data_IF_796707792321
#
_entry.id   IF_796707792321
#
_cell.length_a   1.000
_cell.length_b   1.000
_cell.length_c   1.000
_cell.angle_alpha   90.00
_cell.angle_beta   90.00
_cell.angle_gamma   90.00
#
_symmetry.space_group_name_H-M   'P 1'
#
loop_
_entity.id
_entity.type
_entity.pdbx_description
1 polymer ?
#
# COMPACT_ATOMS: atom_id res chain seq x y z
N UNK A 1 -19.12 16.31 -46.02
CA UNK A 1 -18.20 14.92 -45.91
C UNK A 1 -16.82 15.29 -44.86
N UNK A 2 -16.57 17.01 -44.65
CA UNK A 2 -15.08 17.71 -43.98
C UNK A 2 -15.25 17.78 -43.31
N UNK A 3 -17.04 17.91 -42.57
CA UNK A 3 -16.73 17.99 -41.17
C UNK A 3 -16.99 16.68 -40.37
N UNK A 4 -17.08 15.57 -41.08
CA UNK A 4 -17.23 14.35 -40.23
C UNK A 4 -15.55 13.66 -40.07
N UNK A 5 -14.69 13.77 -40.52
CA UNK A 5 -13.09 13.51 -40.41
C UNK A 5 -12.67 13.98 -39.21
N UNK A 6 -12.99 15.76 -39.04
CA UNK A 6 -12.92 16.49 -37.80
C UNK A 6 -13.24 15.89 -36.91
N UNK A 7 -14.28 15.26 -36.49
CA UNK A 7 -15.13 14.81 -35.37
C UNK A 7 -14.33 13.36 -34.78
N UNK A 8 -13.92 12.67 -35.89
CA UNK A 8 -13.11 11.62 -35.76
C UNK A 8 -11.73 11.58 -35.18
N UNK A 9 -10.99 12.80 -35.64
CA UNK A 9 -9.92 13.33 -34.83
C UNK A 9 -9.93 13.30 -33.89
N UNK A 10 -10.96 14.29 -33.14
CA UNK A 10 -10.96 14.70 -31.75
C UNK A 10 -11.41 13.35 -30.96
N UNK A 11 -11.89 12.03 -31.21
CA UNK A 11 -12.12 11.40 -30.26
C UNK A 11 -11.34 9.95 -30.36
N UNK A 12 -9.94 10.26 -31.21
CA UNK A 12 -8.71 9.73 -31.07
C UNK A 12 -7.75 10.08 -30.23
N UNK A 13 -8.31 11.22 -29.16
CA UNK A 13 -7.47 11.84 -28.05
C UNK A 13 -7.28 11.61 -26.72
N UNK A 14 -8.33 10.89 -26.22
CA UNK A 14 -8.75 10.51 -25.06
C UNK A 14 -8.43 9.07 -24.63
N UNK A 15 -7.06 9.02 -24.48
CA UNK A 15 -6.49 8.01 -23.91
C UNK A 15 -6.11 8.75 -22.37
N UNK A 16 -6.94 8.90 -21.89
CA UNK A 16 -6.78 8.86 -20.14
C UNK A 16 -6.61 7.80 -19.30
N UNK A 17 -5.67 6.93 -19.22
CA UNK A 17 -5.12 6.26 -18.68
C UNK A 17 -5.25 6.68 -16.68
N UNK A 18 -6.31 6.48 -16.44
CA UNK A 18 -6.23 6.61 -15.01
C UNK A 18 -5.16 6.06 -14.24
N UNK A 19 -4.16 6.12 -13.05
CA UNK A 19 -3.40 5.20 -12.87
C UNK A 19 -3.89 4.57 -11.62
N UNK A 20 -4.17 3.30 -11.49
CA UNK A 20 -4.55 2.29 -10.06
C UNK A 20 -3.75 2.37 -9.27
N UNK A 21 -3.87 3.36 -7.98
CA UNK A 21 -2.32 3.44 -7.00
C UNK A 21 -3.10 3.66 -5.90
N UNK A 22 -3.32 3.32 -4.65
CA UNK A 22 -3.69 3.34 -3.18
C UNK A 22 -2.42 4.43 -2.19
N UNK A 23 -2.94 4.61 -1.59
CA UNK A 23 -1.43 5.26 -0.45
C UNK A 23 -1.44 3.79 0.63
N UNK A 24 -2.44 3.44 1.33
CA UNK A 24 -2.13 1.93 2.24
C UNK A 24 -2.26 0.98 1.87
N UNK A 25 -2.95 0.63 0.80
CA UNK A 25 -3.22 -0.89 0.02
C UNK A 25 -2.91 -0.74 -1.43
N UNK A 26 -2.46 -1.98 -1.92
CA UNK A 26 -1.54 -2.32 -3.07
C UNK A 26 -2.63 -2.45 -4.26
N UNK A 27 -3.04 -2.42 -5.49
CA UNK A 27 -3.96 -2.56 -6.24
C UNK A 27 -3.32 -3.86 -7.08
N UNK A 28 -4.46 -4.53 -8.14
CA UNK A 28 -4.00 -5.40 -8.41
C UNK A 28 -3.06 -5.54 -9.88
N UNK A 29 -2.91 -4.01 -9.71
CA UNK A 29 -1.98 -3.35 -11.26
C UNK A 29 -0.57 -3.82 -10.24
N UNK A 30 0.52 -4.05 -11.11
CA UNK A 30 1.57 -4.04 -11.71
C UNK A 30 2.80 -2.45 -11.54
N UNK A 31 3.87 -2.38 -10.71
CA UNK A 31 4.65 -1.03 -11.89
C UNK A 31 5.04 -1.63 -13.22
N UNK A 32 5.58 -0.71 -14.21
CA UNK A 32 6.14 -1.01 -15.10
C UNK A 32 6.69 -2.37 -15.10
N UNK A 33 6.92 -2.97 -16.28
CA UNK A 33 7.71 -4.40 -16.60
C UNK A 33 9.13 -3.29 -16.58
N UNK A 34 10.08 -4.09 -16.06
CA UNK A 34 11.53 -4.08 -16.68
C UNK A 34 12.13 -2.22 -15.47
N UNK A 35 10.91 -2.26 -14.69
CA UNK A 35 11.53 -0.99 -13.92
C UNK A 35 11.84 -1.10 -12.49
N UNK A 36 11.94 -0.06 -11.92
CA UNK A 36 12.71 -0.55 -10.65
C UNK A 36 12.18 1.01 -9.92
N UNK A 37 11.00 1.06 -8.66
CA UNK A 37 10.30 2.02 -8.46
C UNK A 37 11.47 2.17 -6.58
N UNK A 38 11.83 2.98 -6.27
CA UNK A 38 12.22 3.37 -5.02
C UNK A 38 11.09 4.18 -4.04
N UNK A 39 10.70 3.62 -2.76
CA UNK A 39 9.47 4.61 -2.13
C UNK A 39 10.64 4.14 -0.52
N UNK A 40 9.84 5.65 0.35
CA UNK A 40 10.06 5.73 1.57
C UNK A 40 8.90 6.53 1.99
N UNK A 41 8.47 5.55 2.98
CA UNK A 41 7.02 5.61 4.25
C UNK A 41 7.27 6.38 5.25
N UNK A 42 7.25 7.39 5.37
CA UNK A 42 6.79 7.89 7.36
C UNK A 42 5.56 8.10 7.75
N UNK A 43 5.41 6.94 8.80
CA UNK A 43 4.63 6.99 9.21
C UNK A 43 4.61 7.69 10.66
N UNK A 44 3.71 8.59 11.30
CA UNK A 44 4.03 9.69 12.43
C UNK A 44 2.75 9.09 13.11
N UNK A 45 3.13 8.66 14.24
CA UNK A 45 1.50 8.63 15.46
C UNK A 45 2.19 9.29 16.18
N UNK A 46 1.24 10.60 16.74
CA UNK A 46 0.93 11.40 17.80
C UNK A 46 0.62 10.92 18.72
N UNK A 47 0.99 11.87 20.31
CA UNK A 47 1.27 11.14 21.66
C UNK A 47 -0.39 10.64 22.11
N UNK A 48 -0.44 8.72 22.22
CA UNK A 48 -1.19 8.33 22.44
C UNK A 48 -0.94 7.67 23.84
N UNK A 49 -2.05 7.79 24.79
CA UNK A 49 -1.52 7.13 26.25
C UNK A 49 -1.49 5.68 25.90
N UNK A 50 -0.23 5.05 26.58
CA UNK A 50 0.29 5.47 27.70
C UNK A 50 1.92 5.62 27.15
N UNK A 51 2.31 5.69 25.88
CA UNK A 51 2.80 6.64 25.06
C UNK A 51 3.17 8.14 25.42
N UNK A 52 3.72 9.30 26.14
CA UNK A 52 3.36 10.22 25.79
C UNK A 52 4.08 10.71 24.89
N UNK A 53 4.82 10.33 23.99
CA UNK A 53 5.98 10.77 22.68
C UNK A 53 4.87 11.03 21.62
N UNK A 54 5.75 11.43 20.60
CA UNK A 54 5.48 11.35 19.23
C UNK A 54 6.32 10.06 18.58
N UNK A 55 5.81 9.02 17.81
CA UNK A 55 6.08 7.90 17.39
C UNK A 55 6.12 7.94 15.98
N UNK A 56 7.97 7.55 15.21
CA UNK A 56 8.02 7.17 13.66
C UNK A 56 8.09 5.98 13.20
N UNK A 57 7.67 5.79 12.34
CA UNK A 57 8.60 4.53 11.59
C UNK A 57 8.81 5.11 9.89
N UNK A 58 10.03 4.88 9.56
CA UNK A 58 10.28 5.10 8.62
C UNK A 58 10.40 3.24 7.77
N UNK A 59 10.08 3.23 6.32
CA UNK A 59 9.83 2.06 5.75
C UNK A 59 10.88 2.34 4.01
N UNK A 60 11.41 2.26 3.95
CA UNK A 60 12.39 2.02 2.75
C UNK A 60 12.08 1.12 1.91
N UNK A 61 11.97 1.52 1.21
CA UNK A 61 11.33 0.09 -0.30
C UNK A 61 11.90 0.03 -1.33
N UNK A 62 11.75 -1.62 -2.03
CA UNK A 62 12.42 -1.13 -3.67
C UNK A 62 11.42 -2.03 -3.91
N UNK A 63 10.67 -1.45 -5.76
CA UNK A 63 9.96 -2.50 -6.17
C UNK A 63 10.50 -2.74 -7.23
N UNK A 64 10.93 -4.40 -7.75
CA UNK A 64 11.03 -4.71 -8.93
C UNK A 64 9.58 -4.97 -10.23
N UNK A 65 9.33 -4.39 -11.22
CA UNK A 65 8.99 -4.85 -12.20
C UNK A 65 9.56 -5.94 -12.99
N UNK A 66 9.51 -7.06 -12.81
CA UNK A 66 10.16 -8.56 -13.47
C UNK A 66 9.71 -7.89 -15.15
N UNK A 67 8.25 -8.62 -15.36
CA UNK A 67 7.61 -8.37 -16.18
C UNK A 67 6.00 -7.85 -15.93
N UNK A 68 4.83 -7.55 -16.68
CA UNK A 68 3.38 -7.21 -16.92
C UNK A 68 2.79 -7.76 -15.99
N UNK A 69 3.17 -9.20 -15.44
CA UNK A 69 2.47 -9.89 -14.42
C UNK A 69 2.83 -10.23 -12.75
N UNK A 70 4.62 -10.15 -13.07
CA UNK A 70 5.06 -10.21 -11.96
C UNK A 70 6.07 -9.04 -11.24
N UNK A 71 5.90 -8.36 -10.29
CA UNK A 71 6.27 -7.48 -9.38
C UNK A 71 6.61 -8.40 -8.07
N UNK A 72 8.12 -7.78 -7.38
CA UNK A 72 8.52 -8.00 -6.25
C UNK A 72 8.61 -6.57 -5.59
N UNK A 73 8.55 -6.89 -4.19
CA UNK A 73 9.02 -5.61 -3.62
C UNK A 73 9.96 -6.26 -2.28
N UNK A 74 11.00 -5.58 -1.98
CA UNK A 74 11.44 -5.87 -0.69
C UNK A 74 11.59 -4.42 0.07
N UNK A 75 11.35 -4.30 1.34
CA UNK A 75 11.38 -3.15 2.38
C UNK A 75 12.28 -3.66 3.75
N UNK A 76 12.61 -2.81 4.36
CA UNK A 76 12.73 -2.68 6.14
C UNK A 76 12.13 -1.13 6.79
N UNK A 77 11.97 -1.64 8.15
CA UNK A 77 11.76 -0.42 8.63
C UNK A 77 12.15 -0.18 10.13
N UNK A 78 12.45 0.82 10.39
CA UNK A 78 13.37 2.03 11.77
C UNK A 78 12.32 2.42 12.22
N UNK A 79 12.15 2.29 13.43
CA UNK A 79 11.49 3.16 14.07
C UNK A 79 11.87 3.16 15.50
N UNK A 80 11.08 4.70 16.61
CA UNK A 80 11.22 4.49 17.77
C UNK A 80 10.04 4.17 18.33
N UNK A 81 9.07 3.04 18.16
CA UNK A 81 7.68 2.92 18.40
C UNK A 81 7.75 1.72 19.94
N UNK A 82 8.87 1.01 19.31
CA UNK A 82 8.68 0.40 20.78
C UNK A 82 9.93 0.95 21.60
N UNK A 83 10.63 1.78 21.71
CA UNK A 83 12.05 2.13 22.07
C UNK A 83 12.25 3.41 22.22
N UNK A 84 13.12 4.53 22.68
CA UNK A 84 13.50 5.50 22.80
C UNK A 84 14.07 6.06 21.08
N UNK A 85 14.74 5.04 21.67
CA UNK A 85 15.89 5.60 20.36
C UNK A 85 15.32 4.82 18.83
N UNK A 86 15.46 5.26 17.63
CA UNK A 86 15.26 4.86 16.67
C UNK A 86 16.14 3.39 16.27
N UNK A 87 15.83 2.56 15.89
CA UNK A 87 16.69 1.29 15.90
C UNK A 87 15.99 0.61 14.41
N UNK A 88 16.48 -0.38 14.01
CA UNK A 88 15.69 -1.27 13.09
C UNK A 88 15.49 -1.88 13.58
N UNK A 89 14.35 -2.26 12.74
CA UNK A 89 12.27 -3.37 13.40
C UNK A 89 12.64 -4.93 12.67
N UNK A 90 12.38 -4.39 11.25
CA UNK A 90 11.91 -5.35 10.55
C UNK A 90 12.53 -5.52 9.16
N UNK A 91 12.42 -6.53 8.58
CA UNK A 91 12.69 -6.98 7.23
C UNK A 91 11.72 -7.67 6.23
N UNK A 92 11.48 -7.46 5.13
CA UNK A 92 10.03 -8.29 4.51
C UNK A 92 10.15 -7.89 3.19
N UNK A 93 9.64 -9.59 2.56
CA UNK A 93 9.57 -9.32 1.05
C UNK A 93 8.16 -9.62 0.60
N UNK A 94 7.79 -8.96 -0.38
CA UNK A 94 6.75 -8.89 -1.29
C UNK A 94 6.36 -9.63 -2.36
N UNK A 95 5.36 -10.36 -3.14
CA UNK A 95 5.21 -11.09 -4.36
C UNK A 95 4.29 -10.60 -4.55
N UNK A 96 3.57 -10.01 -5.99
CA UNK A 96 2.39 -10.40 -6.65
C UNK A 96 2.83 -10.60 -8.13
N UNK A 97 1.81 -11.68 -8.70
CA UNK A 97 1.11 -12.40 -9.40
C UNK A 97 0.26 -11.72 -9.89
N UNK A 98 0.05 -10.77 -11.14
CA UNK A 98 -1.19 -10.57 -11.96
C UNK A 98 -1.37 -11.51 -12.86
N UNK A 99 -2.72 -12.35 -12.36
CA UNK A 99 -3.10 -13.32 -13.02
C UNK A 99 -4.04 -13.28 -14.13
N UNK A 100 -5.06 -12.28 -13.86
CA UNK A 100 -6.00 -11.77 -14.63
C UNK A 100 -6.15 -10.50 -14.80
N UNK A 101 -6.24 -10.02 -16.67
CA UNK A 101 -6.55 -8.81 -16.69
C UNK A 101 -7.33 -8.64 -18.15
N UNK A 102 -8.26 -7.59 -17.60
CA UNK A 102 -9.23 -7.58 -18.99
C UNK A 102 -9.24 -6.19 -18.57
N UNK A 103 -9.00 -5.38 -20.33
CA UNK A 103 -8.07 -4.36 -19.98
C UNK A 103 -9.78 -3.92 -21.82
N UNK A 104 -10.25 -2.77 -21.49
CA UNK A 104 -11.44 -1.88 -22.41
C UNK A 104 -10.84 -0.77 -22.61
N UNK A 105 -11.24 -0.07 -23.17
CA UNK A 105 -10.95 1.46 -24.03
C UNK A 105 -11.27 2.38 -22.79
N UNK A 106 -12.40 2.31 -22.03
CA UNK A 106 -12.02 2.86 -20.88
C UNK A 106 -12.52 2.37 -19.23
N UNK A 107 -12.69 0.84 -19.33
CA UNK A 107 -12.76 0.14 -18.12
C UNK A 107 -11.18 -1.23 -18.51
N UNK A 108 -10.67 -1.04 -16.98
CA UNK A 108 -10.08 -1.99 -16.17
C UNK A 108 -10.49 -3.06 -15.56
N UNK A 109 -10.19 -4.32 -15.97
CA UNK A 109 -10.64 -5.02 -14.67
C UNK A 109 -9.37 -5.80 -14.55
N UNK A 110 -8.86 -5.69 -12.92
CA UNK A 110 -7.54 -6.75 -12.34
C UNK A 110 -7.67 -7.76 -11.13
N UNK A 111 -7.23 -8.76 -11.23
CA UNK A 111 -6.95 -9.55 -9.93
C UNK A 111 -5.54 -10.48 -10.07
N UNK A 112 -5.15 -10.47 -9.30
CA UNK A 112 -3.80 -10.61 -8.76
C UNK A 112 -3.83 -11.46 -7.25
N UNK A 113 -2.71 -12.55 -7.23
CA UNK A 113 -2.26 -12.79 -5.64
C UNK A 113 -1.19 -12.39 -5.13
N UNK A 114 -1.28 -12.06 -4.49
CA UNK A 114 0.25 -11.74 -3.60
C UNK A 114 0.64 -12.32 -1.82
N UNK A 115 1.71 -12.88 -2.12
CA UNK A 115 2.20 -12.82 -0.42
C UNK A 115 3.47 -12.08 -0.53
N UNK A 116 3.04 -12.00 1.61
CA UNK A 116 4.58 -11.43 2.05
C UNK A 116 5.22 -12.26 3.06
N UNK A 117 6.52 -12.42 3.20
CA UNK A 117 7.02 -12.97 4.14
C UNK A 117 7.79 -11.97 5.01
N UNK A 118 7.55 -11.69 6.22
CA UNK A 118 8.52 -10.77 7.00
C UNK A 118 9.42 -11.48 8.45
N UNK A 119 10.65 -10.68 8.60
CA UNK A 119 10.73 -11.04 10.24
C UNK A 119 11.05 -9.37 11.03
N UNK A 120 10.51 -9.92 11.77
CA UNK A 120 10.78 -8.83 13.08
C UNK A 120 11.53 -8.66 14.19
N UNK A 121 11.79 -8.09 14.84
CA UNK A 121 12.67 -7.85 15.93
C UNK A 121 12.02 -7.31 17.18
N UNK A 122 10.77 -7.04 16.81
CA UNK A 122 9.86 -6.04 17.93
C UNK A 122 8.97 -7.06 19.03
N UNK A 123 9.09 -6.65 19.27
CA UNK A 123 8.28 -7.23 21.20
C UNK A 123 6.98 -7.31 20.22
N UNK A 124 6.37 -8.99 20.82
CA UNK A 124 4.83 -9.62 20.72
C UNK A 124 3.98 -9.21 21.71
N UNK A 125 3.52 -8.29 22.05
CA UNK A 125 2.24 -8.00 22.65
C UNK A 125 1.19 -7.36 21.91
N UNK A 126 1.29 -6.91 20.68
CA UNK A 126 -0.32 -5.91 20.40
C UNK A 126 -1.04 -7.23 19.55
N UNK A 127 -2.27 -7.25 19.70
CA UNK A 127 -3.29 -7.98 18.70
C UNK A 127 -2.98 -7.71 17.79
N UNK A 128 -2.98 -6.76 16.85
CA UNK A 128 -2.86 -6.14 15.66
C UNK A 128 -1.76 -7.06 14.93
N UNK A 129 -1.79 -7.55 14.01
CA UNK A 129 -1.09 -8.63 13.03
C UNK A 129 -0.83 -7.63 11.67
N UNK A 130 0.66 -6.84 12.09
CA UNK A 130 1.10 -6.17 11.06
C UNK A 130 3.05 -7.00 10.47
N UNK A 131 2.67 -7.02 9.32
CA UNK A 131 4.38 -7.41 9.24
C UNK A 131 5.02 -6.34 8.62
N UNK A 132 4.79 -5.17 8.44
CA UNK A 132 5.85 -4.18 8.30
C UNK A 132 6.18 -3.72 9.42
N UNK A 133 6.93 -4.26 10.52
CA UNK A 133 7.61 -3.59 11.61
C UNK A 133 7.04 -4.20 12.84
N UNK A 134 5.51 -4.66 13.00
CA UNK A 134 5.72 -5.34 14.12
C UNK A 134 5.89 -6.63 14.52
N UNK A 135 5.56 -7.70 13.43
CA UNK A 135 5.77 -9.09 13.69
C UNK A 135 6.19 -9.59 12.46
N UNK A 136 7.08 -10.41 12.88
CA UNK A 136 7.17 -11.82 12.00
C UNK A 136 6.01 -12.80 11.93
N UNK A 137 6.19 -13.16 10.19
CA UNK A 137 4.73 -13.61 9.84
C UNK A 137 4.76 -13.82 8.16
N UNK A 138 3.89 -14.64 8.11
CA UNK A 138 3.84 -14.74 6.05
C UNK A 138 2.05 -14.44 6.02
N UNK A 139 1.97 -13.65 4.77
CA UNK A 139 1.00 -13.00 4.50
C UNK A 139 0.20 -13.62 2.73
N UNK A 140 -0.79 -13.92 2.74
CA UNK A 140 -0.77 -14.43 1.56
C UNK A 140 -2.74 -14.05 0.94
N UNK A 141 -2.74 -13.70 0.23
CA UNK A 141 -4.11 -12.88 -0.43
C UNK A 141 -4.15 -12.70 -2.00
N UNK A 142 -5.56 -12.32 -2.15
CA UNK A 142 -6.09 -11.68 -3.29
C UNK A 142 -6.48 -10.38 -3.50
N UNK A 143 -6.56 -9.84 -4.31
CA UNK A 143 -6.67 -8.34 -4.93
C UNK A 143 -6.98 -8.06 -5.80
N UNK A 144 -8.75 -7.80 -6.22
CA UNK A 144 -9.79 -7.11 -7.49
C UNK A 144 -9.73 -5.58 -7.76
N UNK A 145 -9.06 -5.31 -8.70
CA UNK A 145 -9.03 -3.91 -8.79
C UNK A 145 -9.78 -3.43 -10.10
N UNK A 146 -10.63 -2.76 -10.43
CA UNK A 146 -11.53 -1.83 -11.23
C UNK A 146 -11.43 -0.47 -11.92
N UNK A 147 -11.24 -0.43 -12.81
CA UNK A 147 -10.95 0.82 -13.34
C UNK A 147 -12.10 1.37 -13.90
N UNK A 148 -12.92 2.44 -13.80
CA UNK A 148 -14.05 3.27 -14.82
C UNK A 148 -13.50 4.61 -15.21
N UNK A 149 -12.64 4.78 -16.20
CA UNK A 149 -11.74 6.32 -16.49
C UNK A 149 -11.35 6.70 -15.87
N UNK A 150 -11.26 7.36 -14.79
CA UNK A 150 -11.03 8.29 -13.68
C UNK A 150 -11.02 7.45 -12.28
N UNK A 151 -11.79 6.58 -11.88
CA UNK A 151 -12.45 5.98 -10.87
C UNK A 151 -12.01 4.72 -10.86
N UNK A 152 -11.12 3.95 -9.80
CA UNK A 152 -10.58 3.47 -9.79
C UNK A 152 -11.30 2.80 -8.24
N UNK A 153 -11.31 1.63 -7.84
CA UNK A 153 -12.35 0.61 -7.14
C UNK A 153 -10.80 -0.28 -6.93
N UNK A 154 -10.61 -0.70 -5.39
CA UNK A 154 -9.79 -2.15 -5.14
C UNK A 154 -10.42 -2.70 -3.85
N UNK A 155 -10.55 -3.76 -3.97
CA UNK A 155 -10.96 -4.92 -2.61
C UNK A 155 -9.47 -5.97 -2.33
N UNK A 156 -9.43 -6.45 -1.43
CA UNK A 156 -8.41 -7.27 -1.17
C UNK A 156 -8.84 -8.30 0.05
N UNK A 157 -8.98 -9.62 0.08
CA UNK A 157 -8.87 -9.99 1.42
C UNK A 157 -7.44 -10.73 1.35
N UNK A 158 -6.91 -10.98 2.61
CA UNK A 158 -5.86 -11.60 2.61
C UNK A 158 -5.67 -12.80 4.37
N UNK A 159 -5.14 -13.77 4.09
CA UNK A 159 -4.84 -14.65 5.58
C UNK A 159 -3.49 -14.10 6.29
N UNK A 160 -3.37 -13.62 7.52
CA UNK A 160 -1.67 -13.76 7.84
C UNK A 160 -1.84 -14.66 8.92
N UNK A 161 -0.62 -14.97 8.88
CA UNK A 161 0.01 -16.38 10.06
C UNK A 161 1.29 -15.56 10.71
N UNK A 162 0.99 -14.85 11.93
CA UNK A 162 2.28 -15.01 12.98
C UNK A 162 2.83 -16.05 13.10
N UNK A 163 4.28 -15.82 13.27
CA UNK A 163 5.53 -16.26 13.64
C UNK A 163 6.02 -16.12 15.00
N UNK A 164 6.24 -17.18 16.31
CA UNK A 164 6.57 -16.56 17.53
C UNK A 164 8.13 -15.94 17.23
N UNK A 165 8.89 -14.85 17.26
CA UNK A 165 10.14 -15.09 17.09
C UNK A 165 10.91 -14.17 17.59
N UNK A 166 10.27 -13.55 18.48
CA UNK A 166 10.50 -12.37 19.59
C UNK A 166 11.79 -12.69 20.30
N UNK A 167 13.04 -12.64 19.79
CA UNK A 167 14.20 -12.88 20.98
C UNK A 167 14.62 -12.21 22.05
N UNK A 168 13.37 -10.92 22.45
CA UNK A 168 13.43 -9.75 23.34
C UNK A 168 12.18 -9.79 24.33
N UNK A 169 11.72 -11.08 24.66
CA UNK A 169 10.85 -11.72 25.52
C UNK A 169 11.35 -11.04 26.82
N UNK A 170 12.44 -10.40 26.94
CA UNK A 170 12.57 -10.06 28.59
C UNK A 170 11.76 -8.49 29.29
N UNK A 171 10.68 -8.62 28.01
CA UNK A 171 9.86 -7.19 28.50
C UNK A 171 8.73 -8.12 29.33
N UNK A 172 8.29 -7.50 30.39
CA UNK A 172 6.98 -7.88 31.15
C UNK A 172 5.65 -7.83 30.74
N UNK A 173 5.41 -7.71 29.82
CA UNK A 173 4.40 -7.35 28.92
C UNK A 173 3.40 -8.81 28.96
N UNK A 174 2.18 -9.05 28.88
CA UNK A 174 1.50 -10.07 28.52
C UNK A 174 1.50 -10.10 27.00
N UNK A 175 2.11 -11.27 26.45
CA UNK A 175 2.36 -11.41 25.08
C UNK A 175 1.24 -11.32 24.48
N UNK A 176 0.83 -11.07 23.47
CA UNK A 176 -0.17 -11.24 22.43
C UNK A 176 -0.53 -12.57 22.36
N UNK A 177 -2.14 -13.18 22.31
CA UNK A 177 -2.02 -14.27 21.73
C UNK A 177 -2.86 -14.42 20.50
N UNK A 178 -2.65 -13.78 19.77
CA UNK A 178 -3.33 -13.71 18.09
C UNK A 178 -1.71 -13.86 17.10
N UNK A 179 -1.83 -14.89 16.54
CA UNK A 179 -1.45 -15.51 15.44
C UNK A 179 -2.38 -15.42 14.32
N UNK A 180 -3.32 -15.61 14.41
CA UNK A 180 -3.99 -15.76 12.52
C UNK A 180 -4.90 -14.38 12.56
N UNK A 181 -5.27 -14.06 11.67
CA UNK A 181 -6.11 -12.57 11.18
C UNK A 181 -6.01 -12.89 9.71
N UNK A 182 -7.41 -12.02 9.32
CA UNK A 182 -8.03 -11.93 7.87
C UNK A 182 -7.70 -10.75 8.22
N UNK A 183 -6.95 -10.13 6.62
CA UNK A 183 -7.55 -8.51 6.54
C UNK A 183 -8.19 -8.34 5.47
N UNK A 184 -9.23 -7.04 5.28
CA UNK A 184 -10.02 -6.76 4.45
C UNK A 184 -9.53 -5.12 4.07
N UNK A 185 -9.91 -5.11 3.00
CA UNK A 185 -9.35 -3.90 2.44
C UNK A 185 -10.50 -3.41 1.18
N UNK A 186 -10.77 -2.44 0.93
CA UNK A 186 -11.72 -1.44 0.23
C UNK A 186 -11.30 -0.16 0.16
N UNK A 187 -10.86 0.10 -1.29
CA UNK A 187 -10.07 1.71 -1.43
C UNK A 187 -10.67 1.83 -2.75
N UNK A 188 -11.30 3.50 -2.76
CA UNK A 188 -11.66 4.16 -4.13
C UNK A 188 -10.58 5.63 -4.41
N UNK A 189 -10.45 5.45 -5.59
CA UNK A 189 -9.43 6.59 -5.56
C UNK A 189 -10.30 7.31 -6.96
N UNK A 190 -9.77 8.38 -7.25
CA UNK A 190 -10.35 9.29 -8.23
C UNK A 190 -9.30 10.22 -8.75
N UNK A 191 -8.96 10.92 -10.05
CA UNK A 191 -8.33 11.50 -10.46
C UNK A 191 -8.92 12.61 -11.10
N UNK A 192 -8.76 13.48 -9.80
CA UNK A 192 -9.11 15.58 -9.94
C UNK A 192 -8.50 15.89 -10.82
N UNK A 193 -7.20 16.07 -10.88
CA UNK A 193 -6.31 16.58 -11.87
C UNK A 193 -5.27 15.99 -12.71
N UNK A 194 -5.15 16.25 -13.51
CA UNK A 194 -5.81 17.14 -14.99
C UNK A 194 -7.48 16.81 -15.17
N UNK A 195 -8.08 17.83 -15.71
CA UNK A 195 -9.22 17.59 -16.17
C UNK A 195 -8.89 16.77 -17.72
N UNK A 196 -8.20 16.93 -18.13
CA UNK A 196 -7.70 16.46 -19.41
C UNK A 196 -6.28 16.46 -19.36
N UNK A 197 -5.82 15.80 -20.59
CA UNK A 197 -4.40 15.19 -20.49
C UNK A 197 -4.04 15.99 -21.91
N UNK A 198 -2.88 16.60 -21.81
CA UNK A 198 -2.37 17.12 -23.10
C UNK A 198 -0.42 17.17 -22.73
N UNK A 199 -0.67 16.33 -21.56
CA UNK A 199 1.46 16.14 -21.73
C UNK A 199 1.55 14.95 -20.43
N UNK A 200 2.37 14.19 -20.63
CA UNK A 200 2.96 13.19 -19.40
C UNK A 200 3.67 14.18 -18.22
N UNK A 201 3.74 15.55 -18.47
CA UNK A 201 5.00 16.36 -17.99
C UNK A 201 3.83 16.54 -16.70
N UNK A 202 2.44 16.65 -17.11
CA UNK A 202 1.94 17.64 -15.97
C UNK A 202 1.59 16.53 -14.49
N UNK A 203 0.95 17.79 -13.62
CA UNK A 203 1.22 16.80 -12.69
C UNK A 203 -0.60 16.57 -11.84
N UNK A 204 -0.57 14.71 -12.16
CA UNK A 204 -1.53 14.33 -11.36
C UNK A 204 -1.92 14.67 -10.13
N UNK A 205 -3.51 15.12 -9.55
CA UNK A 205 -4.08 15.08 -8.30
C UNK A 205 -4.70 13.54 -8.32
N UNK A 206 -4.99 13.37 -7.14
CA UNK A 206 -6.07 11.91 -6.92
C UNK A 206 -6.15 11.94 -5.44
N UNK A 207 -7.57 11.63 -5.15
CA UNK A 207 -8.04 11.63 -3.64
C UNK A 207 -7.85 9.70 -3.73
N UNK A 208 -8.03 9.54 -3.04
CA UNK A 208 -7.95 8.11 -2.27
C UNK A 208 -8.77 8.32 -0.76
N UNK A 209 -9.81 7.36 -0.83
CA UNK A 209 -10.89 7.11 0.72
C UNK A 209 -10.48 5.17 0.48
N UNK A 210 -10.24 4.70 1.72
CA UNK A 210 -9.53 3.58 2.02
C UNK A 210 -10.26 3.10 3.05
N UNK A 211 -10.75 2.25 3.07
CA UNK A 211 -10.68 1.19 4.46
C UNK A 211 -10.25 -0.22 4.54
N UNK A 212 -9.18 -0.03 5.97
CA UNK A 212 -8.77 -0.99 6.05
C UNK A 212 -9.37 -1.58 7.57
N UNK A 213 -9.83 -3.33 7.29
CA UNK A 213 -10.18 -3.96 8.61
C UNK A 213 -9.33 -5.16 8.53
N UNK A 214 -9.26 -5.57 10.11
CA UNK A 214 -8.58 -7.33 10.33
C UNK A 214 -9.47 -7.72 11.49
N UNK A 215 -9.54 -8.93 11.02
CA UNK A 215 -10.52 -9.61 12.28
C UNK A 215 -8.98 -10.87 12.63
N UNK A 216 -9.39 -11.33 14.05
CA UNK A 216 -8.24 -12.25 14.64
C UNK A 216 -8.99 -13.49 14.57
N UNK A 217 -8.46 -14.59 14.42
CA UNK A 217 -9.07 -15.52 14.26
C UNK A 217 -9.12 -16.21 15.47
N UNK A 218 -7.96 -15.80 16.15
CA UNK A 218 -7.66 -16.85 17.55
C UNK A 218 -8.56 -16.01 18.65
N UNK A 219 -8.95 -15.24 18.98
CA UNK A 219 -9.96 -14.15 19.62
C UNK A 219 -10.65 -13.40 18.72
N UNK A 220 -11.60 -12.97 19.10
CA UNK A 220 -12.91 -12.47 18.33
C UNK A 220 -12.63 -10.75 18.43
N UNK A 221 -10.91 -10.54 18.24
CA UNK A 221 -10.85 -9.10 18.37
C UNK A 221 -10.90 -8.17 16.80
N UNK A 222 -11.13 -6.99 16.86
CA UNK A 222 -11.54 -6.25 15.23
C UNK A 222 -10.54 -5.39 15.24
N UNK A 223 -10.40 -4.79 13.95
CA UNK A 223 -10.96 -3.23 13.94
C UNK A 223 -11.22 -3.13 12.70
N UNK A 224 -11.68 -1.83 12.12
CA UNK A 224 -11.90 -1.26 10.87
C UNK A 224 -11.58 0.15 11.26
N UNK A 225 -10.71 0.79 10.34
CA UNK A 225 -9.68 2.35 9.61
C UNK A 225 -10.72 2.27 8.94
N UNK A 226 -10.33 3.85 8.75
CA UNK A 226 -10.80 4.77 7.53
C UNK A 226 -9.46 5.54 7.23
N UNK A 227 -9.10 5.69 6.19
CA UNK A 227 -8.02 6.56 5.52
C UNK A 227 -7.73 7.52 4.25
N UNK A 228 -8.39 8.62 4.59
CA UNK A 228 -8.28 9.79 3.54
C UNK A 228 -7.02 9.73 3.15
N UNK A 229 -6.87 10.29 1.65
CA UNK A 229 -5.08 10.18 1.47
C UNK A 229 -5.48 11.19 -0.10
N UNK A 230 -4.45 11.71 -0.21
CA UNK A 230 -3.95 12.85 -1.30
C UNK A 230 -2.54 12.04 -2.18
N UNK A 231 -2.81 11.92 -3.14
CA UNK A 231 -1.30 12.11 -3.60
C UNK A 231 -1.00 13.03 -5.18
N UNK A 232 -0.14 13.39 -5.09
CA UNK A 232 0.93 14.19 -6.57
C UNK A 232 1.73 13.16 -6.90
N UNK A 233 1.12 12.86 -8.38
CA UNK A 233 2.04 12.61 -9.33
C UNK A 233 2.94 13.61 -10.36
N UNK A 234 4.00 14.02 -10.38
CA UNK A 234 5.03 14.45 -11.11
C UNK A 234 5.26 13.76 -12.33
N UNK A 235 5.28 14.30 -13.46
CA UNK A 235 6.20 13.84 -14.69
C UNK A 235 5.82 12.04 -14.73
N UNK A 236 4.73 11.48 -13.96
CA UNK A 236 4.34 9.98 -14.40
C UNK A 236 5.11 8.95 -13.78
N UNK A 237 6.60 9.64 -12.93
CA UNK A 237 7.41 8.54 -12.17
C UNK A 237 7.71 9.50 -11.11
N UNK A 238 7.34 10.61 -10.35
CA UNK A 238 7.29 10.56 -8.56
C UNK A 238 6.47 10.99 -8.51
N UNK A 239 6.03 9.80 -7.01
CA UNK A 239 4.58 10.12 -6.05
C UNK A 239 5.09 10.75 -4.80
N UNK A 240 4.32 11.48 -4.51
CA UNK A 240 3.93 12.33 -2.94
C UNK A 240 2.91 11.73 -2.35
N UNK A 241 2.84 11.44 -1.42
CA UNK A 241 1.81 11.08 -1.06
C UNK A 241 1.20 11.20 0.86
N UNK A 242 0.10 12.29 0.83
CA UNK A 242 -0.64 12.21 2.70
C UNK A 242 -1.55 11.77 2.67
N UNK A 243 -1.48 10.86 3.88
CA UNK A 243 -2.98 10.22 4.14
C UNK A 243 -3.02 10.56 5.95
N UNK A 244 -4.08 10.16 6.27
CA UNK A 244 -4.50 10.19 7.66
C UNK A 244 -5.27 8.61 7.84
N UNK A 245 -5.18 7.71 8.69
CA UNK A 245 -6.00 6.97 8.97
C UNK A 245 -5.91 6.61 10.54
N UNK A 246 -7.23 6.30 11.00
CA UNK A 246 -8.06 6.71 11.95
C UNK A 246 -8.93 5.50 12.02
N UNK A 247 -8.79 4.91 13.49
CA UNK A 247 -10.50 3.76 13.82
C UNK A 247 -11.29 4.75 14.01
N UNK A 248 -12.24 3.92 12.69
CA UNK A 248 -13.86 3.57 13.17
C UNK A 248 -14.33 3.07 14.76
N UNK A 249 -14.39 1.61 14.76
CA UNK A 249 -14.27 0.85 15.08
C UNK A 249 -13.08 -0.07 15.68
N UNK A 250 -13.67 -1.19 16.55
CA UNK A 250 -13.00 -1.66 17.03
C UNK A 250 -12.53 -2.00 18.81
N UNK A 251 -12.03 -3.30 19.06
CA UNK A 251 -11.29 -3.52 20.32
C UNK A 251 -10.14 -3.94 20.30
N UNK A 252 -9.72 -4.50 19.13
CA UNK A 252 -8.45 -5.14 19.24
C UNK A 252 -6.89 -4.17 19.88
N UNK A 253 -6.42 -4.70 20.54
CA UNK A 253 -5.39 -3.48 20.80
C UNK A 253 -4.22 -3.18 20.32
N UNK A 254 -3.75 -2.17 19.94
CA UNK A 254 -3.37 -1.58 18.74
C UNK A 254 -1.94 -0.68 19.43
N UNK A 255 -1.12 -0.52 18.41
CA UNK A 255 0.55 0.60 18.67
C UNK A 255 -0.39 2.04 18.34
N UNK A 256 -1.02 2.09 17.37
CA UNK A 256 -1.71 3.39 16.72
C UNK A 256 -3.15 2.85 16.81
N UNK A 257 -4.32 3.82 17.12
CA UNK A 257 -5.71 4.21 16.58
C UNK A 257 -5.47 4.95 15.52
N UNK A 258 -5.13 5.93 15.73
CA UNK A 258 -4.44 7.39 14.05
C UNK A 258 -2.72 7.16 13.97
N UNK A 259 -3.02 7.46 12.82
CA UNK A 259 -1.68 7.77 12.61
C UNK A 259 -1.33 8.82 11.39
N UNK A 260 -0.46 9.25 11.00
CA UNK A 260 -0.35 10.62 9.51
C UNK A 260 0.85 9.82 9.12
N UNK A 261 0.60 9.23 7.30
CA UNK A 261 1.05 8.47 6.71
C UNK A 261 1.90 9.33 5.24
N UNK A 262 2.91 9.98 4.95
CA UNK A 262 4.14 10.62 4.04
C UNK A 262 4.96 10.18 3.54
N UNK A 263 4.33 9.44 1.85
CA UNK A 263 5.76 8.73 1.17
C UNK A 263 5.97 9.72 -0.15
N UNK A 264 7.14 9.66 -0.10
CA UNK A 264 7.88 9.72 -1.66
C UNK A 264 7.90 8.68 -2.22
N UNK A 265 7.85 8.41 -3.70
CA UNK A 265 7.98 7.28 -4.52
C UNK A 265 8.80 7.64 -5.66
N UNK A 266 9.90 7.28 -6.46
CA UNK A 266 10.50 7.48 -7.67
C UNK A 266 10.35 5.56 -8.85
N UNK A 267 9.39 6.15 -9.82
CA UNK A 267 9.82 5.07 -10.50
C UNK A 267 10.98 5.43 -11.36
N UNK A 268 11.75 4.75 -12.21
CA UNK A 268 12.65 3.98 -12.97
C UNK A 268 12.28 3.57 -14.11
N UNK A 269 12.12 4.32 -15.18
CA UNK A 269 11.33 3.22 -16.31
C UNK A 269 12.99 2.55 -17.04
N UNK A 270 13.07 1.22 -17.32
CA UNK A 270 13.51 0.26 -18.07
C UNK A 270 14.68 0.28 -17.33
N UNK A 271 14.93 0.46 -16.14
CA UNK A 271 15.82 0.42 -15.77
C UNK A 271 16.90 -0.68 -15.77
N UNK A 272 15.73 -2.27 -16.40
CA UNK A 272 16.42 -3.35 -16.00
C UNK A 272 16.66 -3.91 -17.61
N UNK A 273 16.39 -3.12 -18.79
CA UNK A 273 16.57 -3.50 -19.96
C UNK A 273 18.27 -3.26 -19.81
N UNK A 274 18.66 -4.61 -20.75
CA UNK A 274 19.78 -4.60 -21.22
C UNK A 274 19.68 -3.55 -22.05
N UNK A 275 21.32 -2.80 -22.12
CA UNK A 275 21.74 -1.89 -23.38
C UNK A 275 22.24 -2.80 -24.55
N UNK A 276 21.80 -2.93 -25.95
CA UNK A 276 22.26 -3.35 -26.26
C UNK A 276 23.53 -2.64 -27.02
#
# INVERSE_FOLDING_TARGET
MKYFLFISIILCSLNSQGQELYVYTEPASNIPARSISAKLTSNIVTRQNPYNKVMQRYTPEVFVGLNKNWMLRAGATFANMHTDNFRWESVYMYGKYRFLSSDDTHSHFRMAIFGEAAYSRSPFHFDELSLQGDKSGLQLGVVATQLWHKLAISGSVSHLQGLHSSRNDKTLYIPSRIYQAMNYTVSAGYLLLPFEYKDYKQTNLNLYTEFLAQQSLDRKAYYVDFAPAVQLIFNSATKLNLGYRFQLSGDMQRMAKNSWQISVERTFLNALKRKK
#
